data_IF_835307307676
#
_entry.id   IF_835307307676
#
_cell.length_a   1.000
_cell.length_b   1.000
_cell.length_c   1.000
_cell.angle_alpha   90.00
_cell.angle_beta   90.00
_cell.angle_gamma   90.00
#
_symmetry.space_group_name_H-M   'P 1'
#
loop_
_entity.id
_entity.type
_entity.pdbx_description
1 polymer ?
#
# COMPACT_ATOMS: atom_id res chain seq x y z
N UNK A 1 -0.99 -49.84 1.06
CA UNK A 1 -2.00 -49.48 2.29
C UNK A 1 -0.61 -48.12 2.27
N UNK A 2 -1.39 -46.82 2.58
CA UNK A 2 -2.49 -46.62 2.88
C UNK A 2 -2.07 -44.76 3.40
N UNK A 3 -2.45 -44.16 2.24
CA UNK A 3 -2.43 -42.49 2.30
C UNK A 3 -2.87 -41.45 0.87
N UNK A 4 -2.95 -42.33 0.01
CA UNK A 4 -3.82 -41.69 -1.27
C UNK A 4 -5.04 -41.14 -1.62
N UNK A 5 -6.06 -42.00 -0.87
CA UNK A 5 -7.42 -41.38 -1.06
C UNK A 5 -8.31 -40.89 -0.13
N UNK A 6 -7.36 -40.11 0.94
CA UNK A 6 -8.21 -39.23 1.87
C UNK A 6 -8.10 -37.37 1.19
N UNK A 7 -7.86 -36.90 0.27
CA UNK A 7 -8.10 -35.55 -0.18
C UNK A 7 -8.66 -35.75 -1.36
N UNK A 8 -9.45 -36.43 -1.89
CA UNK A 8 -10.27 -36.32 -3.24
C UNK A 8 -12.16 -36.47 -2.60
N UNK A 9 -12.34 -36.84 -1.14
CA UNK A 9 -13.66 -36.66 -0.82
C UNK A 9 -14.13 -35.21 -0.43
N UNK A 10 -12.77 -34.33 0.36
CA UNK A 10 -13.55 -33.22 0.87
C UNK A 10 -13.10 -32.22 -0.13
N UNK A 11 -13.38 -32.28 -1.79
CA UNK A 11 -13.61 -31.68 -2.61
C UNK A 11 -15.25 -31.43 -3.04
N UNK A 12 -15.84 -32.53 -2.99
CA UNK A 12 -16.97 -33.07 -3.11
C UNK A 12 -18.51 -32.12 -2.34
N UNK A 13 -18.34 -32.10 -1.02
CA UNK A 13 -18.89 -31.65 0.08
C UNK A 13 -18.86 -29.86 0.07
N UNK A 14 -19.13 -29.62 -0.67
CA UNK A 14 -18.87 -28.07 -0.52
C UNK A 14 -19.87 -27.17 -1.94
N UNK A 15 -20.20 -28.42 -2.75
CA UNK A 15 -20.64 -28.20 -4.13
C UNK A 15 -22.36 -27.62 -4.03
N UNK A 16 -22.76 -28.98 -3.15
CA UNK A 16 -24.20 -28.63 -2.62
C UNK A 16 -25.51 -28.01 -2.02
N UNK A 17 -24.63 -27.35 -1.22
CA UNK A 17 -25.41 -26.16 -0.30
C UNK A 17 -25.77 -25.00 -1.20
N UNK A 18 -25.07 -24.91 -2.19
CA UNK A 18 -25.20 -23.13 -3.10
C UNK A 18 -26.59 -23.40 -3.98
N UNK A 19 -26.73 -24.87 -4.34
CA UNK A 19 -27.80 -24.72 -5.66
C UNK A 19 -29.22 -25.27 -4.49
N UNK A 20 -29.33 -24.92 -3.47
CA UNK A 20 -30.74 -25.36 -3.42
C UNK A 20 -31.87 -23.85 -2.68
N UNK A 21 -31.19 -23.10 -2.53
CA UNK A 21 -31.40 -21.33 -2.21
C UNK A 21 -31.80 -20.46 -3.60
N UNK A 22 -31.65 -20.95 -4.66
CA UNK A 22 -31.54 -20.45 -5.72
C UNK A 22 -33.80 -20.87 -6.66
N UNK A 23 -33.66 -22.11 -6.06
CA UNK A 23 -34.58 -22.92 -6.57
C UNK A 23 -36.07 -22.04 -6.22
N UNK A 24 -36.14 -21.91 -4.46
CA UNK A 24 -37.48 -21.50 -3.81
C UNK A 24 -37.62 -20.23 -4.11
N UNK A 25 -37.24 -18.95 -4.94
CA UNK A 25 -37.38 -17.78 -5.67
C UNK A 25 -37.80 -17.56 -6.66
N UNK A 26 -39.12 -18.81 -6.95
CA UNK A 26 -39.51 -18.68 -8.53
C UNK A 26 -40.81 -19.39 -8.42
N UNK A 27 -41.58 -19.60 -7.36
CA UNK A 27 -42.69 -20.90 -7.61
C UNK A 27 -43.72 -20.01 -6.38
N UNK A 28 -43.51 -18.71 -6.03
CA UNK A 28 -44.70 -18.30 -5.21
C UNK A 28 -45.12 -17.13 -5.78
N UNK A 29 -45.38 -16.61 -6.75
CA UNK A 29 -46.16 -16.05 -7.49
C UNK A 29 -47.11 -16.20 -8.75
N UNK A 30 -47.94 -17.35 -8.75
CA UNK A 30 -49.12 -18.17 -9.19
C UNK A 30 -49.96 -18.27 -8.55
N UNK A 31 -51.49 -17.97 -8.24
CA UNK A 31 -52.81 -18.49 -7.78
C UNK A 31 -52.77 -17.87 -6.79
N UNK A 32 -53.58 -16.31 -6.33
CA UNK A 32 -53.96 -16.07 -6.20
C UNK A 32 -55.68 -17.04 -5.72
N UNK A 33 -56.24 -17.13 -4.54
CA UNK A 33 -57.39 -17.72 -4.21
C UNK A 33 -57.77 -16.98 -3.01
N UNK A 34 -58.85 -16.91 -2.35
CA UNK A 34 -59.20 -16.07 -1.23
C UNK A 34 -59.87 -17.24 -0.05
N UNK A 35 -60.58 -16.80 0.92
CA UNK A 35 -61.43 -17.63 2.36
C UNK A 35 -60.62 -18.00 2.77
N UNK A 36 -60.51 -17.19 4.39
CA UNK A 36 -61.79 -17.12 5.35
C UNK A 36 -61.93 -18.44 6.41
N UNK A 37 -61.23 -18.79 7.34
CA UNK A 37 -62.50 -19.31 8.83
C UNK A 37 -61.07 -19.04 10.02
N UNK A 38 -61.51 -18.27 10.86
CA UNK A 38 -61.79 -18.51 12.36
C UNK A 38 -60.92 -19.19 12.77
N UNK A 39 -60.01 -18.67 14.22
CA UNK A 39 -60.20 -17.89 15.29
C UNK A 39 -60.32 -19.41 15.86
N UNK A 40 -59.42 -19.46 16.54
CA UNK A 40 -59.34 -20.90 18.06
C UNK A 40 -58.43 -20.00 19.09
N UNK A 41 -58.59 -19.07 20.30
CA UNK A 41 -57.87 -18.49 21.52
C UNK A 41 -57.06 -19.57 21.69
N UNK A 42 -55.93 -18.99 21.93
CA UNK A 42 -55.25 -18.78 23.48
C UNK A 42 -54.47 -17.59 23.54
N UNK A 43 -54.87 -16.60 24.37
CA UNK A 43 -54.81 -14.98 25.26
C UNK A 43 -54.06 -16.09 26.06
N UNK A 44 -53.21 -15.59 26.85
CA UNK A 44 -52.89 -15.05 28.09
C UNK A 44 -51.16 -14.76 28.23
N UNK A 45 -50.68 -13.64 28.05
CA UNK A 45 -49.44 -13.07 28.82
C UNK A 45 -48.77 -12.08 27.92
N UNK A 46 -50.02 -10.55 28.24
CA UNK A 46 -49.43 -9.32 27.99
C UNK A 46 -49.02 -9.10 29.24
N UNK A 47 -47.36 -8.79 29.42
CA UNK A 47 -47.19 -8.32 30.74
C UNK A 47 -45.46 -8.17 30.48
N UNK A 48 -45.64 -6.90 30.30
CA UNK A 48 -44.19 -5.73 31.07
C UNK A 48 -43.03 -6.07 30.67
N UNK A 49 -42.65 -5.33 29.62
CA UNK A 49 -41.56 -4.19 29.73
C UNK A 49 -40.44 -4.55 30.09
N UNK A 50 -39.07 -3.75 30.02
CA UNK A 50 -38.08 -3.56 30.31
C UNK A 50 -36.89 -4.39 29.82
N UNK A 51 -35.56 -3.86 29.05
CA UNK A 51 -34.76 -4.25 28.62
C UNK A 51 -34.16 -5.48 27.25
N UNK A 52 -35.10 -4.45 26.17
CA UNK A 52 -34.05 -3.87 25.11
C UNK A 52 -32.72 -3.14 25.60
N UNK A 53 -31.77 -4.31 26.02
CA UNK A 53 -30.35 -3.92 26.23
C UNK A 53 -30.28 -3.72 25.01
N UNK A 54 -30.39 -2.46 24.61
CA UNK A 54 -29.79 -1.27 23.76
C UNK A 54 -28.53 -1.39 23.78
N UNK A 55 -27.98 -2.62 22.89
CA UNK A 55 -26.55 -2.34 22.29
C UNK A 55 -25.24 -1.19 22.79
N UNK A 56 -25.35 -0.31 23.81
CA UNK A 56 -24.68 0.95 24.20
C UNK A 56 -23.12 0.06 24.00
N UNK A 57 -23.25 -0.20 22.48
CA UNK A 57 -21.40 -0.20 22.45
C UNK A 57 -20.72 1.23 22.12
N UNK A 58 -20.55 1.94 22.95
CA UNK A 58 -20.14 2.95 22.93
C UNK A 58 -19.17 3.34 21.86
N UNK A 59 -19.83 4.16 20.59
CA UNK A 59 -19.08 4.51 19.65
C UNK A 59 -17.76 5.63 20.01
N UNK A 60 -17.05 4.56 20.85
CA UNK A 60 -15.76 5.70 21.27
C UNK A 60 -15.41 6.70 19.86
N UNK A 61 -15.77 8.00 20.38
CA UNK A 61 -15.66 9.11 19.26
C UNK A 61 -14.00 8.97 18.95
N UNK A 62 -13.91 8.62 18.09
CA UNK A 62 -12.31 8.59 17.22
C UNK A 62 -11.49 9.63 17.93
N UNK A 63 -10.97 9.88 18.74
CA UNK A 63 -10.18 10.98 18.84
C UNK A 63 -9.28 11.32 17.49
N UNK A 64 -9.29 12.22 17.09
CA UNK A 64 -8.29 12.20 15.62
C UNK A 64 -7.27 12.39 16.38
N UNK A 65 -6.25 11.41 16.35
CA UNK A 65 -4.70 11.45 17.01
C UNK A 65 -3.92 12.12 15.84
N UNK A 66 -4.03 13.65 15.87
CA UNK A 66 -3.26 13.74 15.20
C UNK A 66 -1.64 14.35 15.16
N UNK A 67 -1.32 13.78 14.45
CA UNK A 67 0.18 13.53 14.58
C UNK A 67 1.26 15.06 14.69
N UNK A 68 2.37 14.76 15.69
CA UNK A 68 3.28 16.00 15.63
C UNK A 68 3.04 16.80 14.31
N UNK A 69 4.02 17.80 14.65
CA UNK A 69 4.22 18.81 13.28
C UNK A 69 5.45 18.68 12.97
N UNK A 70 5.50 18.46 11.63
CA UNK A 70 6.97 17.87 10.94
C UNK A 70 8.48 18.19 10.99
N UNK A 71 7.98 20.02 11.80
CA UNK A 71 9.13 20.49 11.57
C UNK A 71 9.43 20.42 13.46
N UNK A 72 9.04 19.72 14.25
CA UNK A 72 9.13 19.22 15.86
C UNK A 72 9.94 18.12 15.62
N UNK A 73 9.20 17.37 14.84
CA UNK A 73 10.26 15.95 14.44
C UNK A 73 11.38 16.25 13.70
N UNK A 74 11.34 16.97 13.13
CA UNK A 74 13.17 17.32 12.73
C UNK A 74 13.99 17.55 13.51
N UNK A 75 13.20 19.51 14.72
CA UNK A 75 13.98 19.62 15.23
C UNK A 75 14.76 18.49 16.23
N UNK A 76 13.41 17.44 17.32
CA UNK A 76 14.21 16.15 17.43
C UNK A 76 15.14 15.48 16.98
N UNK A 77 15.11 15.17 15.53
CA UNK A 77 15.54 14.18 14.81
C UNK A 77 16.88 14.36 14.28
N UNK A 78 17.05 15.82 14.28
CA UNK A 78 17.91 16.15 13.13
C UNK A 78 19.50 15.83 13.71
N UNK A 79 19.83 15.81 14.87
CA UNK A 79 20.74 15.71 15.46
C UNK A 79 21.40 14.35 16.11
N UNK A 80 19.94 13.59 16.33
CA UNK A 80 19.98 12.42 16.72
C UNK A 80 19.32 11.16 16.15
N UNK A 81 19.29 11.49 15.12
CA UNK A 81 18.66 10.13 14.03
C UNK A 81 19.60 9.15 13.71
N UNK A 82 19.72 7.73 14.15
CA UNK A 82 20.49 6.71 13.63
C UNK A 82 21.06 6.92 12.42
N UNK A 83 20.32 7.11 11.42
CA UNK A 83 20.49 7.08 10.17
C UNK A 83 21.30 8.19 9.41
N UNK A 84 21.42 9.51 10.50
CA UNK A 84 22.51 10.06 10.17
C UNK A 84 24.13 9.71 10.03
N UNK A 85 25.11 9.68 8.92
CA UNK A 85 26.28 9.80 8.95
C UNK A 85 26.80 11.10 8.98
N UNK A 86 27.89 11.28 9.57
CA UNK A 86 28.55 12.48 9.64
C UNK A 86 30.18 12.30 8.85
N UNK A 87 30.82 11.77 8.02
CA UNK A 87 32.30 11.73 7.90
C UNK A 87 33.02 12.67 7.90
N UNK A 88 34.30 12.79 7.94
CA UNK A 88 35.30 13.27 8.16
C UNK A 88 35.27 14.41 6.66
N UNK A 89 36.02 15.26 6.79
CA UNK A 89 36.02 16.16 5.60
C UNK A 89 34.89 16.81 4.60
N UNK A 90 33.66 16.21 5.30
CA UNK A 90 32.48 16.25 4.48
C UNK A 90 31.94 17.40 5.11
N UNK A 91 31.44 18.48 4.59
CA UNK A 91 30.77 19.84 5.75
C UNK A 91 29.44 19.14 5.50
N UNK A 92 28.57 18.66 4.65
CA UNK A 92 27.24 18.08 4.96
C UNK A 92 26.98 16.70 5.30
N UNK A 93 26.08 16.16 5.99
CA UNK A 93 25.82 15.50 6.69
C UNK A 93 25.07 14.58 5.74
N UNK A 94 24.96 13.04 5.66
CA UNK A 94 24.59 12.27 4.74
C UNK A 94 23.49 11.13 5.74
N UNK A 95 22.30 10.81 5.37
CA UNK A 95 21.38 10.09 5.71
C UNK A 95 21.22 8.85 4.90
N UNK A 96 21.34 7.65 5.40
CA UNK A 96 20.63 6.30 4.94
C UNK A 96 19.36 5.62 5.46
N UNK A 97 18.42 6.77 5.92
CA UNK A 97 16.95 6.28 5.89
C UNK A 97 16.69 6.17 4.08
N UNK A 98 15.49 5.28 4.37
CA UNK A 98 14.81 4.05 3.49
C UNK A 98 13.90 5.43 2.70
N UNK A 99 14.12 4.94 1.25
CA UNK A 99 12.91 5.94 0.18
C UNK A 99 13.65 7.39 -0.06
N UNK A 100 15.20 7.85 1.01
CA UNK A 100 15.83 8.82 0.80
C UNK A 100 16.12 9.12 -0.90
N UNK A 101 15.41 10.45 -1.48
CA UNK A 101 15.93 10.47 -2.87
C UNK A 101 17.53 10.76 -3.21
N UNK A 102 18.41 11.85 -2.13
CA UNK A 102 19.17 12.35 -2.53
C UNK A 102 20.31 11.90 -1.49
N UNK A 103 20.36 10.80 -0.78
CA UNK A 103 20.76 10.82 0.23
C UNK A 103 21.56 11.96 1.35
N UNK A 104 21.17 13.00 1.11
CA UNK A 104 21.64 13.96 2.21
C UNK A 104 20.64 14.44 2.83
N UNK A 105 21.02 14.37 4.34
CA UNK A 105 20.40 14.45 5.58
C UNK A 105 19.80 15.99 5.82
N UNK A 106 18.69 15.90 5.43
CA UNK A 106 17.63 17.71 5.13
C UNK A 106 16.44 17.55 5.60
N UNK A 107 16.02 18.63 5.77
CA UNK A 107 14.47 18.66 6.13
C UNK A 107 13.59 17.77 4.79
N UNK A 108 14.10 18.81 3.87
CA UNK A 108 13.21 18.73 2.27
C UNK A 108 12.64 17.31 2.29
N UNK A 109 13.87 16.64 2.23
CA UNK A 109 13.61 15.00 1.55
C UNK A 109 13.97 13.72 2.56
N UNK A 110 13.63 14.12 3.85
CA UNK A 110 13.84 12.92 4.81
C UNK A 110 12.28 12.40 4.52
N UNK A 111 12.12 10.72 4.60
CA UNK A 111 11.11 10.10 4.31
C UNK A 111 10.36 10.13 5.96
N UNK A 112 10.91 9.88 6.94
CA UNK A 112 10.43 9.83 8.34
C UNK A 112 9.82 10.89 8.99
N UNK A 113 9.90 12.21 8.52
CA UNK A 113 9.23 13.31 9.52
C UNK A 113 8.07 13.73 8.05
N UNK A 114 8.41 13.53 7.22
CA UNK A 114 6.88 14.10 5.90
C UNK A 114 5.66 13.29 5.90
N UNK A 115 4.92 13.28 5.80
CA UNK A 115 3.54 12.36 5.65
C UNK A 115 3.61 12.33 4.13
N UNK A 116 3.69 12.97 3.08
CA UNK A 116 3.95 12.86 1.98
C UNK A 116 5.38 12.53 1.50
N UNK A 117 5.63 10.97 0.76
CA UNK A 117 7.19 10.98 0.58
C UNK A 117 6.85 10.08 -0.47
N UNK A 118 7.76 10.50 -1.55
CA UNK A 118 8.05 9.79 -2.58
C UNK A 118 9.23 8.93 -2.46
N UNK A 119 9.79 8.00 -2.79
CA UNK A 119 10.79 6.62 -3.04
C UNK A 119 10.79 6.34 -4.36
N UNK A 120 12.35 6.07 -5.17
CA UNK A 120 12.51 5.19 -6.27
C UNK A 120 13.56 4.24 -5.63
N UNK A 121 13.21 3.16 -6.04
CA UNK A 121 13.95 1.55 -5.62
C UNK A 121 14.14 0.70 -7.22
N UNK A 122 15.35 0.27 -7.58
CA UNK A 122 15.65 -1.03 -8.40
C UNK A 122 14.54 -1.47 -7.94
N UNK A 123 14.22 -2.51 -9.00
CA UNK A 123 13.33 -3.32 -8.93
C UNK A 123 14.36 -4.95 -9.24
N UNK A 124 13.11 -5.85 -7.87
CA UNK A 124 13.81 -7.08 -8.29
C UNK A 124 14.48 -7.67 -9.61
N UNK A 125 13.37 -7.71 -10.51
CA UNK A 125 14.00 -8.04 -11.71
C UNK A 125 14.61 -7.19 -12.56
N UNK A 126 15.62 -6.02 -12.18
CA UNK A 126 16.28 -5.51 -13.16
C UNK A 126 15.96 -4.98 -14.27
N UNK A 127 13.92 -4.78 -14.25
CA UNK A 127 13.62 -4.27 -15.41
C UNK A 127 12.49 -3.21 -14.84
N UNK A 128 13.09 -2.12 -14.76
CA UNK A 128 12.77 -1.26 -14.76
C UNK A 128 12.48 -0.28 -13.00
N UNK A 129 11.84 0.52 -12.48
CA UNK A 129 11.70 0.86 -10.78
C UNK A 129 10.64 0.32 -10.24
N UNK A 130 10.66 0.88 -9.01
CA UNK A 130 9.74 0.61 -8.05
C UNK A 130 9.45 2.14 -7.29
N UNK A 131 8.22 2.65 -7.58
CA UNK A 131 8.01 4.02 -7.24
C UNK A 131 6.99 3.45 -5.41
N UNK A 132 7.69 4.13 -4.66
CA UNK A 132 7.38 3.85 -3.50
C UNK A 132 6.58 5.28 -2.68
N UNK A 133 5.24 5.34 -2.68
CA UNK A 133 4.45 6.47 -1.49
C UNK A 133 4.16 6.41 -0.59
N UNK A 134 4.08 7.11 -0.10
CA UNK A 134 3.38 7.52 1.73
C UNK A 134 1.92 7.77 1.15
N UNK A 135 0.71 7.07 1.94
CA UNK A 135 -0.23 6.99 2.15
C UNK A 135 -1.02 8.53 2.63
N UNK A 136 -1.64 9.09 2.35
CA UNK A 136 -1.87 9.94 3.20
C UNK A 136 -2.81 9.95 4.86
N UNK A 137 -3.46 8.94 4.61
CA UNK A 137 -4.53 8.39 5.46
C UNK A 137 -3.99 7.57 6.68
N UNK A 138 -2.79 6.89 5.94
CA UNK A 138 -2.41 5.79 7.26
C UNK A 138 -1.62 5.78 7.29
N UNK A 139 -0.93 7.18 8.26
CA UNK A 139 0.55 7.49 8.64
C UNK A 139 0.69 6.86 9.82
N UNK A 140 0.22 6.86 10.60
CA UNK A 140 0.23 6.20 11.76
C UNK A 140 0.46 4.46 11.76
N UNK A 141 0.35 4.00 10.75
CA UNK A 141 0.68 2.22 10.46
C UNK A 141 1.18 2.11 9.71
N UNK A 142 2.29 2.06 10.16
CA UNK A 142 3.97 1.95 8.92
C UNK A 142 3.61 0.72 7.91
N UNK A 143 3.29 -0.66 8.36
CA UNK A 143 3.31 -1.11 7.65
C UNK A 143 2.05 -1.17 6.38
N UNK A 144 1.14 -0.25 6.46
CA UNK A 144 0.19 -0.46 6.00
C UNK A 144 0.68 1.14 4.93
N UNK A 145 1.08 1.94 5.14
CA UNK A 145 1.23 3.27 4.93
C UNK A 145 2.52 3.22 3.67
N UNK A 146 3.61 2.64 2.72
CA UNK A 146 3.63 2.62 1.96
C UNK A 146 3.31 2.09 0.88
N UNK A 147 2.93 2.44 0.19
CA UNK A 147 2.22 2.09 -1.76
C UNK A 147 3.67 1.68 -2.61
N UNK A 148 3.48 0.88 -3.03
CA UNK A 148 4.78 0.29 -3.81
C UNK A 148 4.14 -0.28 -5.01
N UNK A 149 4.37 0.03 -6.15
CA UNK A 149 4.41 0.29 -7.94
C UNK A 149 5.32 0.03 -8.31
N UNK A 150 4.80 -1.01 -9.38
CA UNK A 150 6.23 -0.58 -10.13
C UNK A 150 6.21 -0.39 -11.93
N UNK A 151 7.25 0.34 -12.50
CA UNK A 151 6.70 0.85 -13.92
C UNK A 151 7.51 0.13 -14.88
N UNK A 152 6.89 -0.93 -15.52
CA UNK A 152 7.90 -1.12 -16.38
C UNK A 152 7.33 -0.92 -18.15
N UNK A 153 8.57 -0.23 -18.21
CA UNK A 153 8.06 0.45 -19.60
C UNK A 153 9.63 1.04 -20.36
N UNK A 154 9.92 0.97 -21.60
CA UNK A 154 10.77 1.89 -21.83
C UNK A 154 11.35 3.41 -21.14
N UNK A 155 12.86 3.49 -20.94
CA UNK A 155 13.73 4.48 -20.43
C UNK A 155 12.85 6.05 -20.20
N UNK A 156 12.52 6.01 -21.62
CA UNK A 156 11.87 7.22 -21.92
C UNK A 156 10.65 7.16 -21.32
N UNK A 157 9.61 6.04 -21.46
CA UNK A 157 8.71 6.84 -20.84
C UNK A 157 8.37 6.36 -19.38
N UNK A 158 8.97 5.40 -19.13
CA UNK A 158 9.17 5.53 -17.35
C UNK A 158 9.52 6.89 -17.14
N UNK A 159 10.12 7.48 -17.24
CA UNK A 159 10.30 8.92 -16.63
C UNK A 159 9.38 9.76 -17.03
N UNK A 160 8.92 9.90 -18.38
CA UNK A 160 7.45 10.29 -18.32
C UNK A 160 6.31 10.15 -18.12
N UNK A 161 6.16 9.08 -17.17
CA UNK A 161 5.01 8.83 -16.58
C UNK A 161 5.02 8.79 -15.15
N UNK A 162 6.24 8.59 -14.56
CA UNK A 162 6.83 9.47 -13.71
C UNK A 162 6.56 10.82 -13.08
N UNK A 163 6.96 11.13 -13.94
CA UNK A 163 6.89 12.78 -14.06
C UNK A 163 5.65 13.33 -13.56
N UNK A 164 4.72 12.57 -14.68
CA UNK A 164 2.83 12.78 -14.96
C UNK A 164 2.52 12.89 -13.38
N UNK A 165 2.89 11.27 -12.68
CA UNK A 165 2.79 11.09 -11.46
C UNK A 165 2.91 12.16 -10.29
N UNK A 166 4.21 12.73 -10.11
CA UNK A 166 4.46 13.96 -9.41
C UNK A 166 3.57 15.15 -10.07
N UNK A 167 3.21 15.13 -10.92
CA UNK A 167 2.65 16.31 -11.40
C UNK A 167 1.50 16.45 -10.76
N UNK A 168 0.68 15.64 -10.74
CA UNK A 168 -0.39 15.03 -10.21
C UNK A 168 -1.15 15.49 -8.72
N UNK A 169 -0.58 15.34 -7.96
CA UNK A 169 -0.94 16.70 -6.64
C UNK A 169 -0.29 16.09 -5.44
N UNK A 170 1.48 15.40 -6.05
CA UNK A 170 1.78 14.57 -4.82
C UNK A 170 2.76 15.66 -4.24
N UNK A 171 4.13 16.18 -4.36
CA UNK A 171 4.91 16.69 -4.02
C UNK A 171 5.81 17.43 -5.28
N UNK A 172 5.30 18.92 -5.64
CA UNK A 172 6.10 19.28 -6.65
C UNK A 172 7.66 19.82 -6.47
N UNK A 173 8.00 19.91 -5.65
CA UNK A 173 9.18 20.09 -4.71
C UNK A 173 10.31 19.04 -5.35
N UNK A 174 10.25 17.64 -4.75
CA UNK A 174 10.70 16.84 -5.26
C UNK A 174 11.25 16.11 -6.56
N UNK A 175 10.38 16.79 -7.97
CA UNK A 175 10.10 16.48 -8.85
C UNK A 175 11.49 16.35 -9.87
N UNK A 176 11.88 17.27 -9.34
CA UNK A 176 13.78 16.92 -10.23
C UNK A 176 14.73 15.85 -9.27
N UNK A 177 14.66 15.86 -8.01
CA UNK A 177 15.05 15.15 -7.35
C UNK A 177 14.56 13.34 -7.84
N UNK A 178 13.39 13.12 -7.95
CA UNK A 178 12.66 12.14 -8.03
C UNK A 178 13.43 11.10 -9.42
N UNK A 179 13.32 12.04 -10.99
CA UNK A 179 13.45 12.05 -12.02
C UNK A 179 15.44 11.50 -11.92
N UNK A 180 15.93 12.54 -10.92
CA UNK A 180 17.42 12.44 -11.38
C UNK A 180 17.64 10.45 -10.81
N UNK A 181 17.17 10.31 -9.54
CA UNK A 181 17.31 9.05 -8.74
C UNK A 181 16.82 7.62 -9.84
N UNK A 182 15.44 8.23 -10.80
CA UNK A 182 15.54 7.17 -11.09
C UNK A 182 15.94 6.93 -12.80
N UNK A 183 16.15 7.79 -13.17
CA UNK A 183 17.62 7.54 -14.37
C UNK A 183 18.70 7.21 -13.81
N UNK A 184 19.34 7.69 -12.71
CA UNK A 184 20.66 6.98 -12.47
C UNK A 184 20.24 5.42 -11.95
N UNK A 185 19.07 5.13 -11.64
CA UNK A 185 18.81 3.59 -11.13
C UNK A 185 18.63 2.79 -12.66
N UNK A 186 17.95 3.51 -13.79
CA UNK A 186 18.29 2.82 -15.14
C UNK A 186 19.55 3.05 -15.80
N UNK A 187 20.34 3.69 -15.55
CA UNK A 187 21.57 3.78 -15.72
C UNK A 187 22.30 3.30 -15.16
N UNK A 188 22.26 2.37 -14.18
CA UNK A 188 22.89 1.35 -13.05
C UNK A 188 22.16 0.15 -14.29
N UNK A 189 21.06 0.14 -14.29
CA UNK A 189 21.11 -1.19 -14.76
C UNK A 189 21.09 -2.27 -15.76
N UNK A 190 21.80 -0.88 -16.62
CA UNK A 190 22.48 -0.89 -18.21
C UNK A 190 23.77 -1.63 -18.08
N UNK A 191 23.54 -2.65 -18.27
CA UNK A 191 24.99 -3.55 -18.07
C UNK A 191 26.03 -3.03 -19.03
N UNK A 192 27.03 -2.59 -18.33
CA UNK A 192 28.19 -1.98 -18.40
C UNK A 192 29.09 -3.15 -19.29
N UNK A 193 28.44 -2.97 -20.78
CA UNK A 193 29.38 -3.53 -21.56
C UNK A 193 30.77 -2.86 -21.51
N UNK A 194 31.51 -3.96 -21.51
CA UNK A 194 33.03 -3.74 -21.08
C UNK A 194 33.73 -2.84 -22.37
N UNK A 195 34.11 -1.59 -22.00
CA UNK A 195 34.76 -0.91 -23.23
C UNK A 195 35.50 -2.10 -23.75
N UNK A 196 35.29 -1.74 -25.07
CA UNK A 196 36.10 -2.56 -26.10
C UNK A 196 37.13 -1.55 -26.16
N UNK A 197 38.39 -2.89 -25.74
CA UNK A 197 40.09 -2.40 -25.88
C UNK A 197 39.97 -1.39 -26.65
N UNK A 198 40.56 -0.62 -27.86
CA UNK A 198 40.79 0.03 -28.35
C UNK A 198 42.04 -1.13 -29.06
N UNK A 199 42.06 -1.28 -30.29
CA UNK A 199 43.37 -2.32 -31.12
C UNK A 199 44.45 -0.98 -30.76
N UNK A 200 44.64 -1.58 -30.67
CA UNK A 200 46.97 -1.42 -30.28
C UNK A 200 47.01 -1.32 -31.90
N UNK A 201 47.33 0.51 -31.93
CA UNK A 201 48.15 0.69 -33.42
C UNK A 201 49.49 -0.53 -33.32
N UNK A 202 49.55 -1.43 -34.63
CA UNK A 202 50.86 -1.84 -34.20
C UNK A 202 52.08 -0.61 -34.44
N UNK A 203 53.22 -0.52 -33.90
CA UNK A 203 53.98 0.34 -34.12
C UNK A 203 55.13 0.04 -35.50
N UNK A 204 54.84 0.43 -36.86
CA UNK A 204 56.31 -0.11 -37.81
C UNK A 204 57.08 1.04 -36.82
#
# INVERSE_FOLDING_TARGET
>A
MELRTKIFVFRLLRASEICQKIAYWQTLECLGIEYSSFAFLRLLATGITSFFSFFFFGRHRSCSRKMSSSHLQWLITRNTSSFVLKKRNVKQPFSREPLHLTNRHCFKYNTLVHKNVIGVEPAKDKNGFVVVMKSKKKVYKPKASMVRFQIKSGPRHTLAKLSNIVKNGYRKDCRGAVLKRASAIIRSEKTRVAKKAKPAKKAE
#
